data_IF_675604188247
#
_entry.id   IF_675604188247
#
_cell.length_a   1.000
_cell.length_b   1.000
_cell.length_c   1.000
_cell.angle_alpha   90.00
_cell.angle_beta   90.00
_cell.angle_gamma   90.00
#
_symmetry.space_group_name_H-M   'P 1'
#
loop_
_entity.id
_entity.type
_entity.pdbx_description
1 polymer ?
#
# COMPACT_ATOMS: atom_id res chain seq x y z
N UNK A 1 -1.05 8.00 -11.11
CA UNK A 1 -1.46 6.40 -11.29
C UNK A 1 -0.06 5.59 -12.44
N UNK A 2 0.19 4.81 -11.19
CA UNK A 2 1.69 4.33 -11.82
C UNK A 2 2.13 3.04 -12.24
N UNK A 3 0.85 2.24 -12.43
CA UNK A 3 0.69 0.96 -13.83
C UNK A 3 -1.04 0.82 -13.65
N UNK A 4 -1.01 -0.23 -14.60
CA UNK A 4 -2.56 -0.48 -15.07
C UNK A 4 -2.15 -1.80 -14.03
N UNK A 5 -3.73 -1.50 -12.91
CA UNK A 5 -4.07 -2.92 -12.07
C UNK A 5 -6.04 -3.06 -12.94
N UNK A 6 -6.43 -4.28 -12.42
CA UNK A 6 -7.36 -4.88 -12.22
C UNK A 6 -7.62 -5.95 -12.40
N UNK A 7 -7.01 -6.94 -13.29
CA UNK A 7 -6.30 -8.20 -13.13
C UNK A 7 -5.42 -8.45 -11.47
N UNK A 8 -6.57 -9.29 -10.85
CA UNK A 8 -6.10 -9.25 -9.28
C UNK A 8 -4.74 -9.86 -9.45
N UNK A 9 -4.14 -9.56 -8.13
CA UNK A 9 -2.55 -10.19 -8.59
C UNK A 9 -1.49 -8.87 -8.66
N UNK A 10 -1.28 -8.98 -9.93
CA UNK A 10 -0.70 -8.48 -10.86
C UNK A 10 -0.11 -6.99 -10.62
N UNK A 11 -0.69 -6.02 -9.69
CA UNK A 11 -0.75 -4.79 -9.06
C UNK A 11 0.38 -5.26 -7.66
N UNK A 12 0.38 -6.34 -7.15
CA UNK A 12 1.40 -6.60 -5.93
C UNK A 12 2.63 -7.55 -7.12
N UNK A 13 2.92 -8.21 -7.71
CA UNK A 13 3.64 -8.52 -8.54
C UNK A 13 4.72 -7.21 -9.21
N UNK A 14 4.17 -6.12 -9.66
CA UNK A 14 4.44 -4.76 -10.34
C UNK A 14 4.56 -3.87 -9.28
N UNK A 15 4.72 -4.11 -7.97
CA UNK A 15 5.10 -3.18 -7.04
C UNK A 15 6.23 -4.18 -6.05
N UNK A 16 7.03 -5.36 -6.34
CA UNK A 16 7.42 -5.87 -6.16
C UNK A 16 8.99 -6.29 -7.02
N UNK A 17 8.27 -5.75 -8.87
CA UNK A 17 9.57 -5.11 -9.61
C UNK A 17 9.61 -4.23 -9.43
N UNK A 18 8.64 -2.92 -8.99
CA UNK A 18 9.51 -1.56 -8.42
C UNK A 18 10.26 -1.52 -7.56
N UNK A 19 10.31 -2.31 -6.40
CA UNK A 19 11.09 -2.13 -5.30
C UNK A 19 12.26 -2.96 -5.57
N UNK A 20 12.69 -3.67 -6.48
CA UNK A 20 13.50 -4.45 -6.95
C UNK A 20 14.50 -3.70 -7.71
N UNK A 21 13.71 -2.49 -8.28
CA UNK A 21 14.43 -1.39 -9.50
C UNK A 21 14.94 -0.41 -8.77
N UNK A 22 14.34 0.19 -7.55
CA UNK A 22 14.64 1.00 -6.39
C UNK A 22 15.73 0.58 -5.82
N UNK A 23 15.74 -0.81 -5.18
CA UNK A 23 16.87 -1.50 -4.45
C UNK A 23 18.35 -1.13 -5.96
N UNK A 24 18.04 -1.96 -6.78
CA UNK A 24 19.12 -2.06 -7.52
C UNK A 24 19.86 -0.70 -7.82
N UNK A 25 19.18 0.30 -8.19
CA UNK A 25 19.74 1.58 -9.14
C UNK A 25 20.45 2.34 -7.29
N UNK A 26 19.63 1.99 -6.55
CA UNK A 26 20.13 2.71 -5.57
C UNK A 26 21.63 1.70 -4.95
N UNK A 27 22.04 0.66 -4.94
CA UNK A 27 23.21 0.01 -4.82
C UNK A 27 24.26 0.41 -5.92
N UNK A 28 23.86 0.68 -7.09
CA UNK A 28 24.69 1.17 -8.53
C UNK A 28 25.28 2.55 -8.45
N UNK A 29 24.15 3.39 -8.33
CA UNK A 29 24.39 5.34 -8.08
C UNK A 29 24.15 5.47 -6.65
N UNK A 30 23.92 5.11 -5.69
CA UNK A 30 24.12 6.13 -4.62
C UNK A 30 25.58 5.75 -3.92
N UNK A 31 26.29 6.98 -3.51
CA UNK A 31 27.80 7.22 -3.03
C UNK A 31 28.03 7.79 -1.40
N UNK A 32 28.34 7.63 -0.62
CA UNK A 32 28.87 7.70 0.75
C UNK A 32 28.41 8.64 0.71
N UNK A 33 27.41 9.36 1.55
CA UNK A 33 26.80 10.89 1.86
C UNK A 33 26.53 11.22 0.62
N UNK A 34 25.37 10.27 -0.23
CA UNK A 34 24.69 11.14 -1.43
C UNK A 34 23.85 10.41 -1.56
N UNK A 35 22.71 9.68 -1.10
CA UNK A 35 21.40 9.10 -1.24
C UNK A 35 20.52 9.53 -1.89
N UNK A 36 20.64 9.29 -3.86
CA UNK A 36 19.62 10.00 -4.65
C UNK A 36 18.84 8.98 -4.93
N UNK A 37 19.01 7.73 -4.56
CA UNK A 37 17.51 7.08 -4.61
C UNK A 37 17.56 6.37 -3.43
N UNK A 38 16.14 6.47 -3.15
CA UNK A 38 15.93 5.91 -1.50
C UNK A 38 14.19 6.46 -1.60
N UNK A 39 13.68 5.48 -1.98
CA UNK A 39 11.70 5.88 -1.73
C UNK A 39 11.23 4.24 -1.62
N UNK A 40 10.15 4.78 -1.26
CA UNK A 40 9.56 3.17 -0.46
C UNK A 40 8.56 2.87 -2.07
N UNK A 41 8.17 1.51 -1.93
CA UNK A 41 7.28 0.96 -2.91
C UNK A 41 5.88 0.83 -1.77
N UNK A 42 4.76 1.26 -2.06
CA UNK A 42 3.55 0.74 -1.36
C UNK A 42 2.67 0.36 -2.17
N UNK A 43 2.04 -0.38 -1.66
CA UNK A 43 0.70 -1.58 -1.89
C UNK A 43 -0.32 -2.06 -1.36
N UNK A 44 -1.55 -1.53 -2.07
CA UNK A 44 -2.79 -1.94 -1.56
C UNK A 44 -3.24 -3.29 -2.12
N UNK A 45 -3.43 -4.46 -1.06
CA UNK A 45 -4.07 -5.52 -2.31
C UNK A 45 -5.23 -6.23 -1.17
N UNK A 46 -6.17 -6.55 -1.66
CA UNK A 46 -7.56 -7.47 -1.15
C UNK A 46 -7.43 -9.24 -0.93
N UNK A 47 -8.36 -9.98 -0.54
CA UNK A 47 -8.65 -11.53 -0.67
C UNK A 47 -8.38 -11.64 -1.98
N UNK A 48 -9.01 -10.95 -2.94
CA UNK A 48 -8.45 -11.34 -4.74
C UNK A 48 -7.16 -11.30 -4.74
N UNK A 49 -6.39 -10.58 -4.70
CA UNK A 49 -4.88 -11.01 -4.56
C UNK A 49 -4.16 -11.54 -4.16
N UNK A 50 -4.77 -12.00 -2.74
CA UNK A 50 -4.04 -13.12 -2.10
C UNK A 50 -4.21 -14.45 -2.33
N UNK A 51 -5.02 -14.39 -2.76
CA UNK A 51 -5.33 -15.91 -3.89
C UNK A 51 -5.10 -16.38 -4.76
N UNK A 52 -4.57 -15.49 -5.53
CA UNK A 52 -4.01 -15.62 -6.93
C UNK A 52 -2.62 -15.91 -6.83
N UNK A 53 -2.30 -16.91 -7.18
CA UNK A 53 -0.83 -17.78 -7.42
C UNK A 53 0.22 -16.65 -7.29
N UNK A 54 0.20 -15.45 -8.54
CA UNK A 54 1.39 -14.76 -8.76
C UNK A 54 1.61 -13.99 -7.47
N UNK A 55 1.06 -14.35 -6.83
CA UNK A 55 1.43 -13.38 -5.11
C UNK A 55 2.27 -13.97 -4.47
N UNK A 56 1.73 -15.37 -4.63
CA UNK A 56 2.72 -16.61 -3.87
C UNK A 56 4.32 -16.09 -4.40
N UNK A 57 4.34 -16.20 -5.91
CA UNK A 57 5.73 -15.98 -6.75
C UNK A 57 6.38 -14.72 -6.31
N UNK A 58 5.92 -13.52 -6.34
CA UNK A 58 6.06 -12.33 -6.50
C UNK A 58 6.73 -12.34 -4.79
N UNK A 59 5.66 -12.61 -3.58
CA UNK A 59 6.50 -12.58 -2.11
C UNK A 59 7.16 -13.10 -1.92
N UNK A 60 7.15 -14.78 -2.02
CA UNK A 60 8.45 -15.46 -1.88
C UNK A 60 9.65 -14.79 -2.79
N UNK A 61 9.82 -14.58 -3.85
CA UNK A 61 11.01 -13.50 -4.64
C UNK A 61 11.08 -12.16 -3.77
N UNK A 62 10.21 -11.65 -3.34
CA UNK A 62 10.25 -10.26 -2.30
C UNK A 62 11.05 -10.17 -0.76
N UNK A 63 10.74 -11.92 -0.77
CA UNK A 63 11.13 -11.94 0.52
C UNK A 63 12.65 -12.35 0.48
N UNK A 64 12.77 -13.26 -0.17
CA UNK A 64 14.14 -13.92 -0.66
C UNK A 64 15.18 -13.00 -0.63
N UNK A 65 14.84 -11.72 -1.57
CA UNK A 65 15.65 -10.63 -1.66
C UNK A 65 15.74 -9.66 -0.76
N UNK A 66 14.98 -9.52 0.36
CA UNK A 66 14.81 -9.20 1.53
C UNK A 66 14.23 -7.67 1.34
N UNK A 67 13.29 -7.11 0.52
CA UNK A 67 13.33 -5.97 -0.21
C UNK A 67 12.31 -5.13 0.96
N UNK A 68 12.96 -4.66 1.90
CA UNK A 68 12.95 -4.07 2.87
C UNK A 68 12.34 -2.42 2.82
N UNK A 69 12.15 -1.78 1.97
CA UNK A 69 10.99 -0.29 1.54
C UNK A 69 9.96 -0.78 0.52
N UNK A 70 9.21 -2.09 0.41
CA UNK A 70 8.40 -2.90 0.05
C UNK A 70 7.40 -2.61 1.19
N UNK A 71 6.03 -2.30 1.50
CA UNK A 71 5.27 -1.97 2.25
C UNK A 71 3.98 -2.21 1.79
N UNK A 72 3.28 -3.36 1.82
CA UNK A 72 1.86 -4.02 1.66
C UNK A 72 0.67 -3.81 2.40
N UNK A 73 -0.14 -3.48 2.49
CA UNK A 73 -1.25 -3.53 3.08
C UNK A 73 -2.56 -4.49 2.76
N UNK A 74 -2.81 -5.08 3.57
CA UNK A 74 -3.67 -6.16 3.27
C UNK A 74 -4.83 -5.73 3.72
N UNK A 75 -6.00 -5.39 2.84
CA UNK A 75 -7.37 -4.60 3.14
C UNK A 75 -7.84 -6.46 3.61
N UNK A 76 -7.80 -6.66 4.88
CA UNK A 76 -8.29 -7.78 5.59
C UNK A 76 -9.88 -7.49 5.98
N UNK A 77 -11.18 -7.31 4.77
CA UNK A 77 -12.29 -7.23 5.09
C UNK A 77 -13.26 -8.36 5.67
N UNK A 78 -13.02 -9.18 5.09
CA UNK A 78 -13.35 -11.05 4.80
C UNK A 78 -14.18 -11.40 4.17
N UNK A 79 -15.10 -10.54 2.97
CA UNK A 79 -15.65 -10.51 1.71
C UNK A 79 -14.60 -10.01 0.46
N UNK A 80 -15.69 -11.46 -0.68
CA UNK A 80 -15.41 -11.29 -1.79
C UNK A 80 -16.36 -11.06 -2.59
N UNK A 81 -16.13 -11.24 -3.85
CA UNK A 81 -17.63 -11.11 -4.76
C UNK A 81 -18.61 -12.17 -4.65
N UNK A 82 -18.20 -13.56 -3.93
CA UNK A 82 -19.08 -14.65 -3.35
C UNK A 82 -19.74 -14.41 -2.28
N UNK A 83 -19.34 -13.29 -1.62
CA UNK A 83 -19.63 -13.46 -0.08
C UNK A 83 -18.43 -13.45 0.84
N UNK A 84 -18.85 -14.16 2.19
CA UNK A 84 -17.34 -14.28 3.06
C UNK A 84 -16.80 -15.49 2.65
N UNK A 85 -15.67 -14.61 2.97
CA UNK A 85 -14.35 -15.65 2.58
C UNK A 85 -13.67 -17.04 3.01
N UNK A 86 -14.42 -17.35 3.73
CA UNK A 86 -14.31 -18.34 4.88
C UNK A 86 -14.73 -19.64 4.41
N UNK A 87 -15.20 -20.02 3.35
CA UNK A 87 -15.60 -20.89 2.06
C UNK A 87 -14.88 -21.16 1.45
N UNK A 88 -13.59 -20.96 1.24
CA UNK A 88 -12.91 -20.59 0.08
C UNK A 88 -11.44 -20.64 -0.08
N UNK A 89 -11.47 -19.68 1.27
CA UNK A 89 -10.25 -18.87 1.27
C UNK A 89 -9.87 -18.70 3.43
N UNK A 90 -9.28 -20.08 3.53
CA UNK A 90 -9.08 -19.74 4.92
C UNK A 90 -7.47 -20.09 5.64
N UNK A 91 -6.41 -19.49 4.61
CA UNK A 91 -4.67 -19.22 5.09
C UNK A 91 -4.98 -18.35 6.36
N UNK A 92 -3.81 -18.97 7.06
CA UNK A 92 -3.42 -18.39 7.86
C UNK A 92 -2.11 -17.51 7.18
N UNK A 93 -2.82 -16.11 6.64
CA UNK A 93 -1.60 -15.44 5.77
C UNK A 93 -0.68 -14.57 6.23
N UNK A 94 -0.71 -14.29 8.06
CA UNK A 94 0.08 -13.84 8.41
C UNK A 94 1.60 -14.99 8.30
N UNK A 95 1.37 -16.05 9.07
CA UNK A 95 2.17 -17.17 9.09
C UNK A 95 2.37 -17.67 7.09
N UNK A 96 1.94 -17.81 6.34
CA UNK A 96 1.68 -17.53 4.77
C UNK A 96 3.39 -16.78 4.52
N UNK A 97 2.96 -15.46 5.15
CA UNK A 97 3.94 -14.25 4.79
C UNK A 97 5.34 -14.19 5.51
N UNK A 98 5.22 -14.77 6.54
CA UNK A 98 5.98 -14.96 7.71
C UNK A 98 6.85 -16.21 7.20
N UNK A 99 6.48 -17.19 6.43
CA UNK A 99 7.10 -18.33 5.90
C UNK A 99 8.28 -17.27 4.73
N UNK A 100 7.22 -16.21 3.71
CA UNK A 100 8.22 -15.75 2.81
C UNK A 100 8.98 -15.12 3.42
N UNK A 101 9.64 -14.84 4.68
CA UNK A 101 10.81 -13.91 5.30
C UNK A 101 10.12 -12.62 4.75
N UNK A 102 8.74 -12.54 5.18
CA UNK A 102 8.14 -10.71 5.58
C UNK A 102 7.80 -10.41 7.11
N UNK A 103 8.29 -9.57 7.24
CA UNK A 103 7.58 -8.68 8.69
C UNK A 103 6.23 -8.29 8.32
N UNK A 104 5.39 -8.95 9.47
CA UNK A 104 4.29 -9.27 9.51
C UNK A 104 3.24 -7.99 10.68
N UNK A 105 2.85 -7.00 9.84
CA UNK A 105 2.07 -6.31 11.64
C UNK A 105 0.62 -6.44 11.38
N UNK A 106 -0.23 -7.33 12.45
CA UNK A 106 -1.20 -6.89 12.56
C UNK A 106 -2.07 -8.57 13.20
N UNK A 107 -3.05 -8.39 13.47
CA UNK A 107 -3.94 -7.90 12.79
C UNK A 107 -4.24 -6.45 13.33
N UNK A 108 -4.65 -5.26 12.72
CA UNK A 108 -4.80 -3.83 13.14
C UNK A 108 -5.78 -3.68 13.29
N UNK A 109 -6.58 -2.73 13.65
CA UNK A 109 -7.58 -1.96 13.14
C UNK A 109 -7.50 -0.82 12.05
N UNK A 110 -8.25 -1.30 10.82
CA UNK A 110 -7.73 -0.45 9.91
C UNK A 110 -8.79 0.69 9.91
N UNK A 111 -9.67 0.98 10.40
CA UNK A 111 -10.31 2.20 10.73
C UNK A 111 -9.91 3.56 12.34
N UNK A 112 -8.92 2.79 12.20
CA UNK A 112 -8.30 3.56 13.29
C UNK A 112 -6.80 4.41 12.80
N UNK A 113 -6.78 5.64 12.54
CA UNK A 113 -5.51 6.32 12.23
C UNK A 113 -4.33 5.87 12.66
N UNK A 114 -4.34 6.22 14.38
CA UNK A 114 -2.85 6.13 15.17
C UNK A 114 -2.71 4.86 15.09
N UNK A 115 -3.45 3.59 15.01
CA UNK A 115 -2.75 2.09 14.71
C UNK A 115 -2.10 1.77 13.12
N UNK A 116 -2.73 2.54 12.23
CA UNK A 116 -2.19 2.66 11.04
C UNK A 116 -0.74 3.76 11.17
N UNK A 117 -0.90 3.97 11.87
CA UNK A 117 0.65 5.11 11.55
C UNK A 117 1.72 4.61 12.62
N UNK A 118 1.16 3.85 13.24
CA UNK A 118 2.14 2.94 14.31
C UNK A 118 2.63 1.74 13.74
N UNK A 119 1.70 1.42 12.97
CA UNK A 119 2.23 0.30 11.88
C UNK A 119 3.17 0.79 10.82
N UNK A 120 2.99 1.69 10.39
CA UNK A 120 3.59 2.20 9.27
C UNK A 120 5.30 2.83 9.45
N UNK A 121 5.30 3.00 10.79
CA UNK A 121 6.49 3.47 11.62
C UNK A 121 7.21 2.49 11.95
N UNK A 122 6.64 1.17 12.51
CA UNK A 122 7.31 0.28 12.38
C UNK A 122 7.99 -0.90 11.14
N UNK A 123 6.88 -0.50 10.10
CA UNK A 123 7.11 -1.30 8.65
C UNK A 123 8.38 -0.60 8.42
N UNK A 124 8.47 0.93 8.23
CA UNK A 124 9.74 1.31 7.53
C UNK A 124 11.04 1.31 8.78
N UNK A 125 11.00 0.88 10.06
CA UNK A 125 12.03 0.89 10.95
C UNK A 125 12.67 -0.75 10.52
N UNK A 126 11.59 -1.71 9.93
CA UNK A 126 13.01 -2.78 9.38
C UNK A 126 12.65 -2.91 7.63
N UNK A 127 14.16 -2.54 7.56
CA UNK A 127 15.45 -2.62 6.58
C UNK A 127 15.71 -3.93 5.52
N UNK A 128 15.62 -4.93 6.41
CA UNK A 128 16.01 -6.20 5.89
C UNK A 128 14.57 -6.91 5.40
N UNK A 129 13.71 -6.80 5.31
CA UNK A 129 12.52 -7.37 5.08
C UNK A 129 11.50 -6.53 4.52
N UNK A 130 10.99 -7.02 3.36
CA UNK A 130 9.30 -6.51 3.25
C UNK A 130 8.50 -6.58 4.37
N UNK A 131 7.49 -5.82 4.18
CA UNK A 131 6.16 -5.84 5.46
C UNK A 131 5.09 -5.70 4.53
N UNK A 132 4.56 -6.54 5.20
CA UNK A 132 3.12 -6.63 5.51
C UNK A 132 2.35 -6.32 6.53
N UNK A 133 1.46 -5.24 6.17
CA UNK A 133 0.50 -4.67 7.31
C UNK A 133 -1.32 -5.27 6.98
N UNK A 134 -1.43 -6.21 7.75
CA UNK A 134 -3.02 -6.71 7.86
C UNK A 134 -3.64 -5.77 8.81
N UNK A 135 -4.94 -5.13 7.93
CA UNK A 135 -5.73 -4.38 8.00
C UNK A 135 -6.75 -4.71 8.14
N UNK A 136 -7.69 -5.12 9.28
CA UNK A 136 -9.13 -5.25 9.79
C UNK A 136 -9.93 -3.99 9.27
N UNK A 137 -10.72 -4.51 8.38
CA UNK A 137 -11.62 -3.36 8.18
C UNK A 137 -13.02 -3.68 7.64
N UNK A 138 -13.82 -3.10 7.47
CA UNK A 138 -15.33 -3.30 6.89
C UNK A 138 -15.65 -2.97 5.68
N UNK A 139 -15.69 -3.71 4.56
CA UNK A 139 -16.23 -2.83 3.27
C UNK A 139 -17.05 -2.52 3.14
N UNK A 140 -17.60 -1.22 2.39
CA UNK A 140 -18.82 -0.13 2.52
C UNK A 140 -18.92 0.31 3.65
N UNK A 141 -17.88 0.46 4.83
CA UNK A 141 -17.81 0.88 6.08
C UNK A 141 -18.38 2.79 5.75
N UNK A 142 -19.16 2.96 7.00
CA UNK A 142 -20.31 4.03 7.12
C UNK A 142 -21.93 3.78 6.15
N UNK A 143 -21.74 2.59 5.68
CA UNK A 143 -23.59 2.27 4.67
C UNK A 143 -23.93 1.27 5.71
N UNK A 144 -24.71 2.11 6.78
CA UNK A 144 -25.53 1.16 7.48
C UNK A 144 -26.38 -0.38 6.95
N UNK A 145 -26.68 -0.44 5.39
CA UNK A 145 -27.26 -1.92 4.87
C UNK A 145 -26.19 -2.33 4.71
N UNK A 146 -25.35 -1.75 3.74
CA UNK A 146 -24.37 -2.35 3.03
C UNK A 146 -23.20 -3.00 3.78
N UNK A 147 -22.63 -2.03 4.60
CA UNK A 147 -21.52 -2.48 5.45
C UNK A 147 -21.25 -3.83 5.79
N UNK A 148 -20.04 -4.44 5.38
CA UNK A 148 -19.65 -5.38 5.73
C UNK A 148 -20.23 -6.80 4.93
N UNK A 149 -20.88 -6.27 3.73
CA UNK A 149 -21.53 -7.51 2.68
C UNK A 149 -20.66 -7.28 1.26
N UNK A 150 -20.89 -8.08 0.38
CA UNK A 150 -20.55 -8.20 -0.67
C UNK A 150 -21.33 -7.53 -2.13
N UNK A 151 -22.91 -7.09 -0.98
CA UNK A 151 -23.59 -6.24 -2.02
C UNK A 151 -22.71 -4.45 -1.74
N UNK A 152 -21.25 -4.12 -1.21
CA UNK A 152 -20.99 -2.91 -1.58
C UNK A 152 -19.76 -3.11 -2.17
N UNK A 153 -19.66 -4.40 -3.05
CA UNK A 153 -18.03 -5.04 -3.86
C UNK A 153 -18.47 -3.67 -4.97
N UNK A 154 -19.61 -4.38 -6.08
CA UNK A 154 -18.98 -4.23 -7.67
C UNK A 154 -20.34 -3.55 -7.94
N UNK A 155 -21.17 -2.73 -7.35
CA UNK A 155 -22.46 -2.02 -7.48
C UNK A 155 -22.65 -0.93 -6.80
N UNK A 156 -23.15 0.08 -7.43
CA UNK A 156 -23.13 1.50 -7.11
C UNK A 156 -24.48 1.36 -5.58
N UNK A 157 -24.38 2.15 -4.42
CA UNK A 157 -24.81 1.88 -3.28
C UNK A 157 -26.37 2.37 -3.45
N UNK A 158 -26.36 3.39 -4.32
CA UNK A 158 -27.58 3.51 -4.67
C UNK A 158 -28.31 4.72 -4.27
N UNK A 159 -29.11 6.10 -4.20
CA UNK A 159 -29.13 7.21 -3.79
C UNK A 159 -29.89 7.30 -2.10
N UNK A 160 -30.27 6.31 -2.20
CA UNK A 160 -31.44 6.26 -0.69
C UNK A 160 -30.12 6.01 0.30
N UNK A 161 -29.29 4.52 -0.07
CA UNK A 161 -27.98 4.57 0.56
C UNK A 161 -27.09 5.29 1.00
N UNK A 162 -26.82 6.18 -0.30
CA UNK A 162 -26.02 6.88 -0.38
C UNK A 162 -26.69 8.53 1.13
N UNK A 163 -27.46 8.65 0.98
CA UNK A 163 -27.75 9.74 2.12
C UNK A 163 -27.81 9.04 3.24
N UNK A 164 -28.14 7.96 3.53
CA UNK A 164 -27.93 7.30 4.70
C UNK A 164 -26.26 6.97 5.31
N UNK A 165 -25.50 6.72 4.17
CA UNK A 165 -24.10 6.17 4.43
C UNK A 165 -23.43 8.22 5.13
N UNK A 166 -24.12 8.85 4.14
CA UNK A 166 -23.98 10.48 4.87
C UNK A 166 -24.14 11.15 5.95
N UNK A 167 -25.62 10.68 6.07
CA UNK A 167 -25.68 10.80 8.05
C UNK A 167 -24.69 10.12 8.69
N UNK A 168 -24.36 8.65 8.70
CA UNK A 168 -23.27 8.28 9.57
C UNK A 168 -22.90 8.55 9.20
N UNK A 169 -21.89 8.99 8.88
CA UNK A 169 -20.81 9.23 8.29
C UNK A 169 -20.20 11.01 8.89
N UNK A 170 -21.64 11.86 9.29
CA UNK A 170 -21.38 12.99 9.10
C UNK A 170 -20.96 14.11 8.21
N UNK A 171 -21.08 13.33 7.05
CA UNK A 171 -21.02 14.20 6.24
C UNK A 171 -21.89 15.08 4.86
N UNK A 172 -22.07 16.24 5.22
CA UNK A 172 -23.13 17.01 5.19
C UNK A 172 -22.76 17.82 3.47
N UNK A 173 -21.57 17.59 2.94
CA UNK A 173 -21.59 18.45 1.48
C UNK A 173 -21.86 17.61 0.76
N UNK A 174 -22.97 18.04 -0.41
CA UNK A 174 -23.18 17.66 -1.78
C UNK A 174 -22.09 16.99 -2.37
N UNK A 175 -22.74 16.09 -3.45
CA UNK A 175 -21.70 15.24 -4.25
C UNK A 175 -21.17 15.85 -5.04
N UNK A 176 -19.97 15.75 -5.01
CA UNK A 176 -18.23 16.55 -5.56
C UNK A 176 -18.23 17.69 -4.75
N UNK A 177 -19.07 18.33 -3.89
CA UNK A 177 -18.02 19.60 -3.40
C UNK A 177 -17.31 18.71 -2.05
N UNK A 178 -15.57 19.22 -1.76
CA UNK A 178 -14.95 19.30 -1.31
C UNK A 178 -14.81 21.11 -0.53
N UNK A 179 -14.70 20.43 1.04
CA UNK A 179 -14.64 21.62 1.73
C UNK A 179 -13.38 22.42 1.80
N UNK A 180 -12.76 23.59 1.88
CA UNK A 180 -11.65 24.22 1.43
C UNK A 180 -10.19 23.73 2.83
N UNK A 181 -11.02 23.55 3.96
CA UNK A 181 -10.01 23.30 4.87
C UNK A 181 -9.70 21.93 5.00
N UNK A 182 -10.20 20.64 4.34
CA UNK A 182 -10.38 19.35 3.90
C UNK A 182 -8.92 19.34 2.56
N UNK A 183 -9.66 20.05 1.46
CA UNK A 183 -8.31 20.59 0.53
C UNK A 183 -6.91 20.68 0.85
N UNK A 184 -6.75 21.72 2.08
CA UNK A 184 -5.70 22.60 2.53
C UNK A 184 -5.53 21.17 3.02
N UNK A 185 -5.78 20.74 3.89
CA UNK A 185 -5.09 19.40 4.87
C UNK A 185 -4.91 18.14 3.61
N UNK A 186 -5.13 17.72 2.65
CA UNK A 186 -4.65 17.15 1.89
C UNK A 186 -3.89 17.66 0.61
N UNK A 187 -3.39 19.24 0.51
CA UNK A 187 -2.94 19.62 -0.62
C UNK A 187 -1.46 19.22 -0.70
N UNK A 188 -0.87 18.31 -0.90
CA UNK A 188 0.31 17.71 -1.17
C UNK A 188 1.49 18.97 -1.56
N UNK A 189 0.91 19.37 -2.81
CA UNK A 189 2.00 20.37 -3.93
C UNK A 189 2.98 20.85 -3.66
N UNK A 190 3.14 21.98 -1.82
CA UNK A 190 3.97 22.43 -1.49
C UNK A 190 5.43 21.63 -0.88
N UNK A 191 4.64 20.29 -0.04
CA UNK A 191 5.73 19.42 -0.17
C UNK A 191 6.40 18.75 -0.56
N UNK A 192 5.57 18.33 -1.69
CA UNK A 192 6.07 17.40 -2.85
C UNK A 192 6.99 18.68 -3.93
N UNK A 193 6.88 19.63 -4.24
CA UNK A 193 7.94 20.65 -4.61
C UNK A 193 9.28 20.90 -3.91
N UNK A 194 9.10 20.93 -2.59
CA UNK A 194 10.25 21.15 -1.21
C UNK A 194 11.11 19.60 -1.52
N UNK A 195 10.54 18.26 -1.73
CA UNK A 195 11.17 17.10 -1.64
C UNK A 195 11.99 17.24 -2.83
N UNK A 196 10.76 17.20 -4.18
CA UNK A 196 11.85 17.09 -5.26
C UNK A 196 12.82 18.39 -5.60
N UNK A 197 12.84 19.72 -5.26
CA UNK A 197 14.02 20.63 -5.39
C UNK A 197 15.15 19.96 -3.94
N UNK A 198 14.78 19.50 -3.33
CA UNK A 198 15.29 18.88 -2.35
C UNK A 198 16.41 17.83 -3.06
N UNK A 199 15.88 16.83 -3.98
CA UNK A 199 16.62 15.46 -4.46
C UNK A 199 17.40 16.33 -5.94
N UNK A 200 17.09 17.49 -6.62
CA UNK A 200 17.77 17.88 -7.58
C UNK A 200 18.78 19.11 -6.97
N UNK A 201 19.00 18.95 -5.98
CA UNK A 201 19.77 20.38 -5.39
C UNK A 201 21.24 18.67 -5.12
N UNK A 202 20.54 17.20 -4.02
CA UNK A 202 21.59 16.32 -4.16
C UNK A 202 22.37 15.60 -5.46
N UNK A 203 21.33 15.29 -6.72
CA UNK A 203 21.91 14.81 -7.95
C UNK A 203 22.47 15.99 -8.63
N UNK A 204 22.58 17.46 -8.21
CA UNK A 204 23.72 18.69 -8.74
C UNK A 204 25.01 18.25 -7.82
N UNK A 205 24.99 17.55 -6.82
CA UNK A 205 26.49 17.63 -5.54
C UNK A 205 26.96 16.30 -6.40
N UNK A 206 26.54 15.43 -6.77
CA UNK A 206 27.15 13.99 -7.28
C UNK A 206 28.39 14.25 -7.69
N UNK A 207 29.23 13.42 -7.12
CA UNK A 207 30.72 13.99 -8.17
C UNK A 207 30.92 13.16 -9.71
N UNK A 208 31.13 13.62 -10.51
CA UNK A 208 31.52 13.17 -11.53
C UNK A 208 31.77 11.97 -11.69
N UNK A 209 30.98 11.07 -12.19
CA UNK A 209 31.58 9.31 -12.14
C UNK A 209 32.90 8.86 -12.68
N UNK A 210 33.70 9.04 -11.63
CA UNK A 210 35.02 7.71 -11.94
C UNK A 210 35.01 6.99 -12.86
N UNK A 211 35.58 7.25 -14.30
CA UNK A 211 35.52 5.90 -15.35
C UNK A 211 36.64 5.14 -14.68
N UNK A 212 36.10 3.78 -14.58
CA UNK A 212 37.10 2.43 -13.93
C UNK A 212 37.16 1.91 -13.14
N UNK A 213 35.84 1.99 -12.17
CA UNK A 213 35.75 1.04 -10.95
C UNK A 213 34.40 0.10 -11.27
N UNK A 214 34.89 -0.54 -12.46
CA UNK A 214 34.14 -2.06 -12.54
C UNK A 214 35.31 -2.87 -12.37
N UNK A 215 34.40 -4.11 -11.29
CA UNK A 215 35.40 -5.12 -11.28
C UNK A 215 34.50 -5.94 -12.69
#
# INVERSE_FOLDING_TARGET
>A
METTTGPLGQGLANAVGMAIAERTLAAQFNRPGHEIIDHHTWVFMGDGCLMEGISHEACSLAGTLGLGKLIGFYDHNGISIDGKTEGWFSDDTAERFRAYHWHVIGDIDGHDPQAIKQAITEAQAVKDKPSLIICRTIIGFGSPNKAGSEESHGAALGEKEVALARQQLGWKYPPFEIPKEIYAGWDARPRGEKAEHGLEREIRRLPAAVPGAGR
#
